data_IF_935326279636
#
_entry.id   IF_935326279636
#
_cell.length_a   1.000
_cell.length_b   1.000
_cell.length_c   1.000
_cell.angle_alpha   90.00
_cell.angle_beta   90.00
_cell.angle_gamma   90.00
#
_symmetry.space_group_name_H-M   'P 1'
#
loop_
_entity.id
_entity.type
_entity.pdbx_description
1 polymer ?
#
# COMPACT_ATOMS: atom_id res chain seq x y z
N UNK A 1 -2.49 -16.52 -20.64
CA UNK A 1 -2.51 -16.16 -19.49
C UNK A 1 -1.68 -15.18 -18.92
N UNK A 2 -0.75 -14.49 -19.53
CA UNK A 2 0.06 -13.39 -19.04
C UNK A 2 -0.48 -12.11 -19.42
N UNK A 3 -1.04 -12.26 -20.42
CA UNK A 3 -1.99 -10.66 -20.53
C UNK A 3 -2.37 -9.72 -19.12
N UNK A 4 -2.88 -10.21 -18.38
CA UNK A 4 -3.90 -9.78 -17.04
C UNK A 4 -2.63 -9.57 -16.11
N UNK A 5 -1.91 -10.23 -16.39
CA UNK A 5 -0.96 -9.49 -15.17
C UNK A 5 0.17 -8.48 -15.41
N UNK A 6 0.63 -8.44 -16.84
CA UNK A 6 1.31 -6.80 -16.99
C UNK A 6 -0.09 -6.04 -16.83
N UNK A 7 -0.81 -5.87 -17.41
CA UNK A 7 -2.00 -4.72 -17.14
C UNK A 7 -1.88 -4.50 -15.27
N UNK A 8 -2.02 -5.03 -14.26
CA UNK A 8 -2.18 -4.91 -13.29
C UNK A 8 -1.01 -4.58 -12.68
N UNK A 9 0.24 -5.01 -13.07
CA UNK A 9 1.57 -4.48 -12.41
C UNK A 9 1.38 -2.98 -12.96
N UNK A 10 1.37 -2.58 -14.29
CA UNK A 10 1.45 -1.23 -14.94
C UNK A 10 0.35 -0.50 -13.72
N UNK A 11 -0.46 -0.70 -14.06
CA UNK A 11 -1.69 -0.10 -13.08
C UNK A 11 -1.51 -0.01 -11.58
N UNK A 12 -0.43 -0.75 -10.73
CA UNK A 12 0.08 -0.67 -9.80
C UNK A 12 0.79 0.77 -9.65
N UNK A 13 1.43 0.52 -10.60
CA UNK A 13 3.00 1.57 -10.73
C UNK A 13 2.31 2.95 -11.13
N UNK A 14 1.69 2.81 -11.90
CA UNK A 14 0.94 4.57 -12.13
C UNK A 14 0.31 4.92 -10.67
N UNK A 15 -0.96 4.25 -10.50
CA UNK A 15 -1.15 4.89 -9.28
C UNK A 15 -0.71 5.15 -8.45
N UNK A 16 0.75 4.15 -7.83
CA UNK A 16 1.67 4.39 -6.67
C UNK A 16 2.71 6.12 -7.12
N UNK A 17 3.04 5.80 -8.55
CA UNK A 17 3.70 6.94 -8.56
C UNK A 17 3.13 8.26 -8.30
N UNK A 18 1.46 8.44 -9.17
CA UNK A 18 0.74 9.73 -8.82
C UNK A 18 0.67 10.13 -7.55
N UNK A 19 0.13 8.67 -6.84
CA UNK A 19 -0.41 9.08 -5.58
C UNK A 19 1.24 9.64 -4.40
N UNK A 20 2.25 8.45 -4.77
CA UNK A 20 3.04 9.25 -3.91
C UNK A 20 4.17 10.65 -4.45
N UNK A 21 4.03 10.82 -5.60
CA UNK A 21 4.52 12.00 -6.13
C UNK A 21 3.74 13.21 -5.40
N UNK A 22 2.26 13.21 -5.47
CA UNK A 22 1.75 14.13 -4.82
C UNK A 22 1.84 14.28 -3.04
N UNK A 23 2.19 13.07 -2.69
CA UNK A 23 2.44 13.00 -1.34
C UNK A 23 3.57 13.56 -0.61
N UNK A 24 4.85 13.61 -1.45
CA UNK A 24 6.39 13.84 -1.20
C UNK A 24 6.07 15.10 -1.48
N UNK A 25 5.71 15.92 -2.76
CA UNK A 25 5.42 17.31 -2.98
C UNK A 25 5.01 17.89 -1.58
N UNK A 26 3.84 17.32 -0.73
CA UNK A 26 3.38 18.14 0.21
C UNK A 26 4.17 17.81 1.90
N UNK A 27 4.68 16.63 1.51
CA UNK A 27 5.52 15.95 2.83
C UNK A 27 6.80 16.53 2.93
N UNK A 28 7.24 17.48 2.35
CA UNK A 28 8.71 17.13 1.62
C UNK A 28 9.54 18.24 3.30
N UNK A 29 8.54 19.06 3.80
CA UNK A 29 9.01 19.33 5.38
C UNK A 29 9.11 18.59 6.04
N UNK A 30 8.12 17.57 6.14
CA UNK A 30 8.17 16.15 7.00
C UNK A 30 9.44 15.32 6.91
N UNK A 31 9.44 14.83 5.70
CA UNK A 31 10.74 14.05 5.10
C UNK A 31 12.05 14.48 5.66
N UNK A 32 11.84 15.84 5.11
CA UNK A 32 13.26 16.47 5.99
C UNK A 32 13.39 16.85 7.43
N UNK A 33 12.22 16.91 8.00
CA UNK A 33 12.68 17.15 9.50
C UNK A 33 14.16 16.90 10.28
N UNK A 34 14.18 17.73 11.33
CA UNK A 34 15.07 16.85 12.25
C UNK A 34 14.49 15.99 12.94
N UNK A 35 13.47 16.32 13.20
CA UNK A 35 12.87 15.31 14.14
C UNK A 35 12.22 13.73 13.70
N UNK A 36 13.31 13.10 14.44
CA UNK A 36 13.31 11.19 13.73
C UNK A 36 12.04 10.85 13.81
N UNK A 37 11.11 11.25 14.56
CA UNK A 37 9.60 10.70 14.50
C UNK A 37 9.01 10.94 13.95
N UNK A 38 9.12 12.96 13.30
CA UNK A 38 8.01 13.28 12.36
C UNK A 38 8.60 12.70 10.86
N UNK A 39 10.32 12.51 10.75
CA UNK A 39 10.47 11.71 9.73
C UNK A 39 9.95 10.38 9.44
N UNK A 40 9.92 9.42 10.69
CA UNK A 40 9.15 7.88 10.55
C UNK A 40 7.82 7.79 10.27
N UNK A 41 6.74 9.32 10.62
CA UNK A 41 5.36 9.07 10.52
C UNK A 41 5.28 9.36 8.89
N UNK A 42 6.13 10.04 8.34
CA UNK A 42 5.74 10.98 6.81
C UNK A 42 6.58 9.37 5.98
N UNK A 43 7.18 8.67 6.51
CA UNK A 43 7.75 7.10 5.78
C UNK A 43 6.78 6.07 5.79
N UNK A 44 5.94 6.49 6.93
CA UNK A 44 4.66 5.23 7.10
C UNK A 44 3.67 5.19 6.18
N UNK A 45 3.59 6.58 6.24
CA UNK A 45 2.21 6.97 5.36
C UNK A 45 2.65 6.44 3.83
N UNK A 46 4.16 7.00 3.18
CA UNK A 46 4.65 6.32 2.12
C UNK A 46 4.43 4.92 1.83
N UNK A 47 5.06 4.16 2.92
CA UNK A 47 4.10 2.44 2.82
C UNK A 47 3.09 2.04 2.60
N UNK A 48 2.04 3.03 3.58
CA UNK A 48 0.21 2.74 3.73
C UNK A 48 -0.19 3.30 1.69
N UNK A 49 0.68 4.15 1.21
CA UNK A 49 0.12 4.41 0.17
C UNK A 49 0.29 3.23 -1.05
N UNK A 50 1.75 2.74 -0.50
CA UNK A 50 2.36 1.25 -1.86
C UNK A 50 1.37 0.48 -1.80
N UNK A 51 0.19 -0.27 -0.04
CA UNK A 51 -0.51 -0.83 0.32
C UNK A 51 -1.45 -0.64 -0.59
N UNK A 52 -1.89 0.57 -0.12
CA UNK A 52 -3.58 1.14 -0.71
C UNK A 52 -3.08 1.00 -2.52
N UNK A 53 -2.44 1.27 -2.76
CA UNK A 53 -2.10 1.24 -4.67
C UNK A 53 -1.77 -0.31 -4.65
N UNK A 54 -1.45 -0.84 -4.13
CA UNK A 54 -1.40 -2.64 -4.30
C UNK A 54 -2.64 -3.34 -4.33
N UNK A 55 -3.44 -2.92 -3.40
CA UNK A 55 -4.95 -3.65 -3.22
C UNK A 55 -5.91 -2.68 -4.19
N UNK A 56 -6.39 -1.89 -4.30
CA UNK A 56 -6.74 -1.13 -5.92
C UNK A 56 -6.32 -1.77 -6.77
N UNK A 57 -5.35 -1.94 -7.19
CA UNK A 57 -5.24 -2.50 -8.42
C UNK A 57 -5.40 -3.97 -8.50
N UNK A 58 -4.92 -4.94 -7.30
CA UNK A 58 -5.25 -6.18 -7.03
C UNK A 58 -6.64 -6.27 -7.32
N UNK A 59 -7.49 -5.62 -6.93
CA UNK A 59 -9.07 -5.86 -6.64
C UNK A 59 -10.06 -4.74 -7.70
N UNK A 60 -9.17 -4.24 -9.48
CA UNK A 60 -10.44 -3.69 -10.53
C UNK A 60 -11.67 -4.44 -10.84
N UNK A 61 -11.85 -5.66 -10.29
CA UNK A 61 -12.99 -6.04 -10.32
C UNK A 61 -14.09 -6.20 -8.86
N UNK A 62 -13.72 -5.02 -8.04
CA UNK A 62 -14.50 -5.20 -7.02
C UNK A 62 -15.06 -3.61 -7.08
N UNK A 63 -16.54 -3.65 -6.05
CA UNK A 63 -17.11 -2.48 -6.27
C UNK A 63 -16.23 -1.51 -5.23
N UNK A 64 -15.99 0.26 -4.71
CA UNK A 64 -15.40 0.86 -4.03
C UNK A 64 -15.80 0.22 -2.49
N UNK A 65 -16.37 -0.02 -2.24
CA UNK A 65 -17.02 -0.43 -0.87
C UNK A 65 -16.36 -1.84 -0.62
N UNK A 66 -16.26 -2.43 -0.92
CA UNK A 66 -15.37 -3.89 -0.98
C UNK A 66 -14.12 -4.09 -1.20
N UNK A 67 -13.08 -2.71 -2.01
CA UNK A 67 -11.72 -2.29 -1.87
C UNK A 67 -11.34 -1.47 -0.14
N UNK A 68 -12.74 -1.19 -0.19
CA UNK A 68 -12.26 -0.03 1.15
C UNK A 68 -12.15 -0.88 2.60
N UNK A 69 -13.13 -1.94 2.52
CA UNK A 69 -13.30 -3.22 3.30
C UNK A 69 -11.71 -4.05 3.65
N UNK A 70 -11.28 -4.01 2.16
CA UNK A 70 -10.05 -4.77 2.36
C UNK A 70 -8.51 -4.05 2.62
N UNK A 71 -8.93 -2.60 2.39
CA UNK A 71 -7.71 -1.57 2.89
C UNK A 71 -8.15 -2.06 4.60
N UNK A 72 -9.32 -1.38 5.08
CA UNK A 72 -9.31 -1.56 6.56
C UNK A 72 -8.94 -3.18 7.31
N UNK A 73 -9.45 -4.41 6.00
CA UNK A 73 -9.39 -5.51 7.09
C UNK A 73 -7.94 -5.66 7.21
N UNK A 74 -6.63 -5.13 6.69
CA UNK A 74 -5.73 -5.85 6.60
C UNK A 74 -4.95 -5.40 7.87
N UNK A 75 -4.05 -6.36 8.27
CA UNK A 75 -3.59 -6.22 10.05
C UNK A 75 -2.33 -5.13 9.34
N UNK A 76 -2.41 -4.60 10.72
CA UNK A 76 -1.30 -3.49 10.62
C UNK A 76 0.47 -4.09 10.42
N UNK A 77 1.04 -3.16 9.82
CA UNK A 77 2.55 -3.69 9.33
C UNK A 77 3.09 -4.10 10.47
N UNK A 78 2.96 -3.80 11.54
CA UNK A 78 3.47 -4.70 12.98
C UNK A 78 3.00 -5.66 12.95
N UNK A 79 1.76 -6.28 12.50
CA UNK A 79 1.67 -7.98 12.88
C UNK A 79 2.57 -8.73 12.14
N UNK A 80 3.24 -9.22 13.61
CA UNK A 80 4.02 -10.71 13.10
C UNK A 80 2.93 -11.37 12.08
N UNK A 81 3.84 -12.08 10.77
CA UNK A 81 2.91 -12.94 10.18
C UNK A 81 2.49 -14.12 11.18
N UNK A 82 1.32 -14.31 11.28
CA UNK A 82 0.93 -15.58 11.73
C UNK A 82 0.70 -16.60 11.01
N UNK A 83 1.94 -17.42 11.47
CA UNK A 83 2.38 -19.14 10.96
C UNK A 83 1.22 -19.39 11.13
N UNK A 84 0.72 -19.99 9.52
CA UNK A 84 -0.28 -20.73 9.20
C UNK A 84 0.04 -21.65 9.66
N UNK A 85 -0.18 -22.38 10.45
CA UNK A 85 -0.10 -23.75 11.42
C UNK A 85 -0.16 -24.94 9.94
N UNK A 86 1.18 -25.78 10.10
CA UNK A 86 1.54 -26.99 9.56
C UNK A 86 0.09 -27.70 9.55
N UNK A 87 -0.52 -28.39 8.96
CA UNK A 87 -1.78 -29.45 9.24
C UNK A 87 -0.90 -30.13 8.12
N UNK A 88 -0.06 -30.84 8.13
CA UNK A 88 0.16 -32.01 7.54
C UNK A 88 -0.55 -33.74 7.88
N UNK A 89 -1.08 -33.96 7.49
CA UNK A 89 -2.44 -35.35 7.11
C UNK A 89 -0.99 -36.54 6.94
#
# INVERSE_FOLDING_TARGET
MAKKADTSIENRVYLFESLASSYVAAASEALGSKDPAERERARRVLAELAFVSCVVADTEDLTPDEVRERVLSAPPADAAPKKRGSRRK
#
